data_IF_963351710898
#
_entry.id   IF_963351710898
#
_cell.length_a   1.000
_cell.length_b   1.000
_cell.length_c   1.000
_cell.angle_alpha   90.00
_cell.angle_beta   90.00
_cell.angle_gamma   90.00
#
_symmetry.space_group_name_H-M   'P 1'
#
loop_
_entity.id
_entity.type
_entity.pdbx_description
1 polymer ?
#
# COMPACT_ATOMS: atom_id res chain seq x y z
N UNK A 1 3.99 -49.89 28.99
CA UNK A 1 3.40 -49.37 29.54
C UNK A 1 3.81 -47.74 28.96
N UNK A 2 3.51 -46.82 28.29
CA UNK A 2 2.02 -46.78 28.00
C UNK A 2 2.22 -45.56 26.85
N UNK A 3 1.60 -46.09 26.05
CA UNK A 3 0.71 -44.96 25.13
C UNK A 3 1.71 -43.48 24.66
N UNK A 4 1.72 -43.36 23.44
CA UNK A 4 1.35 -42.24 22.65
C UNK A 4 0.92 -40.75 22.97
N UNK A 5 1.61 -39.76 22.35
CA UNK A 5 0.74 -38.64 22.36
C UNK A 5 1.51 -37.83 21.23
N UNK A 6 1.09 -37.83 19.80
CA UNK A 6 1.44 -36.57 19.20
C UNK A 6 0.91 -35.23 19.30
N UNK A 7 1.67 -34.08 19.37
CA UNK A 7 1.47 -32.51 18.50
C UNK A 7 2.09 -32.16 18.58
N UNK A 8 2.20 -31.83 17.00
CA UNK A 8 1.34 -30.65 16.40
C UNK A 8 1.15 -29.42 17.59
N UNK A 9 2.75 -28.76 17.01
CA UNK A 9 2.51 -27.09 17.61
C UNK A 9 2.07 -26.48 16.42
N UNK A 10 1.36 -26.11 16.13
CA UNK A 10 0.06 -24.98 15.39
C UNK A 10 0.97 -23.97 16.33
N UNK A 11 2.05 -23.04 15.25
CA UNK A 11 2.42 -21.84 15.63
C UNK A 11 0.89 -21.00 15.80
N UNK A 12 0.09 -20.55 16.96
CA UNK A 12 -1.04 -19.57 16.78
C UNK A 12 0.17 -17.97 17.04
N UNK A 13 -0.12 -17.56 15.78
CA UNK A 13 -0.42 -16.28 16.29
C UNK A 13 -0.28 -15.37 16.94
N UNK A 14 1.07 -14.75 17.54
CA UNK A 14 1.10 -14.53 19.08
C UNK A 14 0.46 -12.82 18.92
N UNK A 15 -1.15 -12.94 19.52
CA UNK A 15 -1.60 -12.29 19.94
C UNK A 15 -1.51 -11.68 21.43
N UNK A 16 -0.59 -10.66 21.38
CA UNK A 16 0.07 -10.17 22.34
C UNK A 16 -1.05 -8.63 22.72
N UNK A 17 -1.62 -8.63 23.46
CA UNK A 17 -2.32 -7.74 23.54
C UNK A 17 -1.96 -6.24 23.66
N UNK A 18 -2.36 -5.52 22.54
CA UNK A 18 -1.55 -4.12 21.96
C UNK A 18 -2.49 -3.34 22.79
N UNK A 19 -1.48 -2.53 23.99
CA UNK A 19 -2.28 -1.09 24.67
C UNK A 19 -2.73 -0.32 23.47
N UNK A 20 -3.58 0.26 23.74
CA UNK A 20 -4.23 1.40 22.85
C UNK A 20 -3.34 2.40 22.22
N UNK A 21 -2.35 2.97 22.88
CA UNK A 21 -1.11 3.96 22.47
C UNK A 21 -0.18 3.57 21.32
N UNK A 22 -0.03 2.18 21.20
CA UNK A 22 0.43 1.66 20.11
C UNK A 22 0.22 1.30 18.77
N UNK A 23 -1.13 2.07 18.51
CA UNK A 23 -2.21 1.57 17.35
C UNK A 23 -1.67 2.41 16.19
N UNK A 24 -0.55 2.90 16.05
CA UNK A 24 -0.04 3.46 14.83
C UNK A 24 1.39 3.32 14.18
N UNK A 25 2.15 2.42 14.51
CA UNK A 25 2.91 1.90 13.67
C UNK A 25 2.49 0.27 12.97
N UNK A 26 2.25 0.34 11.95
CA UNK A 26 2.31 -0.81 11.42
C UNK A 26 3.38 -1.43 11.16
N UNK A 27 3.26 -2.74 11.36
CA UNK A 27 5.17 -3.54 11.14
C UNK A 27 5.15 -2.92 9.16
N UNK A 28 6.40 -2.74 8.40
CA UNK A 28 6.47 -2.47 7.15
C UNK A 28 5.93 -3.71 6.95
N UNK A 29 5.93 -5.17 7.14
CA UNK A 29 5.84 -6.57 6.25
C UNK A 29 3.85 -6.37 6.46
N UNK A 30 3.45 -6.10 7.64
CA UNK A 30 2.17 -5.88 7.37
C UNK A 30 1.60 -5.00 6.39
N UNK A 31 1.90 -3.88 6.57
CA UNK A 31 1.80 -2.98 5.54
C UNK A 31 2.07 -3.23 3.74
N UNK A 32 2.86 -3.17 3.68
CA UNK A 32 3.06 -4.56 2.04
C UNK A 32 2.14 -5.43 2.05
N UNK A 33 1.75 -6.40 2.68
CA UNK A 33 0.94 -7.74 2.40
C UNK A 33 -0.23 -6.78 2.64
N UNK A 34 -0.83 -5.84 3.51
CA UNK A 34 -2.52 -5.03 2.96
C UNK A 34 -2.09 -4.28 1.91
N UNK A 35 -1.45 -3.69 1.55
CA UNK A 35 -1.05 -3.22 0.09
C UNK A 35 -1.64 -3.75 -0.94
N UNK A 36 -0.90 -5.02 -1.22
CA UNK A 36 -1.08 -6.12 -2.01
C UNK A 36 -2.27 -6.40 -2.25
N UNK A 37 -2.91 -7.02 -1.12
CA UNK A 37 -4.78 -7.41 -0.75
C UNK A 37 -5.57 -6.55 -0.84
N UNK A 38 -5.17 -4.95 -0.90
CA UNK A 38 -6.09 -4.36 -1.40
C UNK A 38 -6.25 -3.71 -2.32
N UNK A 39 -4.82 -3.76 -3.60
CA UNK A 39 -5.20 -3.61 -4.75
C UNK A 39 -5.61 -5.01 -5.96
N UNK A 40 -5.46 -5.67 -5.23
CA UNK A 40 -6.44 -6.97 -5.69
C UNK A 40 -7.90 -7.69 -5.73
N UNK A 41 -7.98 -7.07 -4.43
CA UNK A 41 -9.79 -7.06 -4.09
C UNK A 41 -10.18 -5.87 -4.88
N UNK A 42 -9.71 -4.86 -4.64
CA UNK A 42 -10.69 -3.61 -5.45
C UNK A 42 -10.81 -3.55 -6.94
N UNK A 43 -9.95 -4.62 -7.44
CA UNK A 43 -9.60 -5.32 -8.73
C UNK A 43 -9.65 -4.00 -9.77
N UNK A 44 -9.24 -2.73 -9.45
CA UNK A 44 -8.89 -1.62 -9.84
C UNK A 44 -8.79 -1.71 -11.61
N UNK A 45 -9.69 -0.55 -12.46
CA UNK A 45 -9.47 -0.55 -13.98
C UNK A 45 -8.61 0.13 -14.12
N UNK A 46 -7.72 -0.63 -15.12
CA UNK A 46 -6.45 0.22 -15.89
C UNK A 46 -6.61 1.51 -16.11
N UNK A 47 -5.97 2.24 -15.92
CA UNK A 47 -6.32 4.02 -16.38
C UNK A 47 -5.23 4.53 -16.85
N UNK A 48 -4.67 5.18 -17.41
CA UNK A 48 -3.68 6.10 -17.72
C UNK A 48 -3.94 7.60 -17.38
N UNK A 49 -2.79 8.14 -16.20
CA UNK A 49 -2.87 9.79 -15.96
C UNK A 49 -2.08 10.59 -16.50
N UNK A 50 -2.40 11.47 -17.15
CA UNK A 50 -1.83 12.30 -17.80
C UNK A 50 -1.00 13.51 -17.19
N UNK A 51 -0.10 13.26 -17.17
CA UNK A 51 0.72 14.56 -15.79
C UNK A 51 1.41 15.54 -17.27
N UNK A 52 1.53 16.22 -17.07
CA UNK A 52 2.06 17.95 -17.74
C UNK A 52 3.33 18.18 -16.76
N UNK A 53 4.72 18.21 -17.17
CA UNK A 53 5.97 18.68 -16.76
C UNK A 53 6.44 19.48 -17.43
N UNK A 54 7.38 20.33 -17.32
CA UNK A 54 8.35 21.36 -18.21
C UNK A 54 9.17 20.45 -19.30
N UNK A 55 9.43 19.39 -19.03
CA UNK A 55 9.95 18.65 -20.55
C UNK A 55 9.16 18.28 -21.02
N UNK A 56 7.63 17.93 -20.75
CA UNK A 56 6.52 17.40 -21.80
C UNK A 56 5.29 16.99 -20.74
N UNK A 57 4.48 15.90 -21.67
CA UNK A 57 3.26 15.61 -21.12
C UNK A 57 3.66 13.66 -20.60
N UNK A 58 3.79 12.77 -19.64
CA UNK A 58 4.24 12.00 -19.22
C UNK A 58 2.54 11.25 -19.19
N UNK A 59 2.56 10.14 -19.51
CA UNK A 59 1.68 9.26 -19.28
C UNK A 59 1.89 7.94 -18.57
N UNK A 60 1.24 7.75 -17.34
CA UNK A 60 1.47 7.03 -15.80
C UNK A 60 0.33 6.03 -15.93
N UNK A 61 0.69 4.75 -16.05
CA UNK A 61 -0.99 3.93 -15.86
C UNK A 61 -0.58 3.27 -14.48
N UNK A 62 -2.18 2.90 -14.12
CA UNK A 62 -2.63 2.54 -12.74
C UNK A 62 -1.60 0.88 -12.35
N UNK A 63 -1.21 0.96 -13.00
CA UNK A 63 -0.19 -0.49 -12.77
C UNK A 63 1.56 0.00 -12.38
N UNK A 64 1.77 0.93 -12.70
CA UNK A 64 3.01 1.73 -12.98
C UNK A 64 2.93 2.24 -11.15
N UNK A 65 1.83 3.54 -10.98
CA UNK A 65 1.62 3.54 -9.66
C UNK A 65 1.54 2.85 -8.92
N UNK A 66 1.20 1.48 -8.82
CA UNK A 66 1.13 1.08 -8.26
C UNK A 66 2.05 -0.03 -7.70
N UNK A 67 3.04 -0.51 -8.83
CA UNK A 67 4.65 -0.44 -8.81
C UNK A 67 5.35 0.25 -8.04
N UNK A 68 5.59 1.83 -8.28
CA UNK A 68 5.82 2.23 -7.22
C UNK A 68 5.57 2.57 -6.20
N UNK A 69 4.42 2.41 -5.64
CA UNK A 69 3.71 2.34 -4.45
C UNK A 69 4.32 1.27 -3.27
N UNK A 70 4.84 0.21 -4.27
CA UNK A 70 5.51 -1.34 -3.42
C UNK A 70 6.95 -0.86 -3.18
N UNK A 71 7.22 -0.07 -4.41
CA UNK A 71 8.63 0.03 -3.88
C UNK A 71 9.10 0.84 -3.06
N UNK A 72 8.43 1.79 -2.77
CA UNK A 72 8.54 3.30 -1.92
C UNK A 72 8.96 2.67 -0.58
N UNK A 73 9.61 3.40 0.76
CA UNK A 73 9.94 3.39 1.80
C UNK A 73 9.11 2.51 2.80
N UNK A 74 9.10 1.98 3.71
CA UNK A 74 7.96 1.49 4.73
C UNK A 74 7.19 2.68 5.15
N UNK A 75 7.85 3.84 5.68
CA UNK A 75 7.48 5.10 6.00
C UNK A 75 6.70 5.91 4.96
N UNK A 76 6.56 5.72 3.88
CA UNK A 76 5.72 6.52 2.69
C UNK A 76 4.45 5.22 1.99
N UNK A 77 4.96 4.05 2.18
CA UNK A 77 3.95 2.78 2.44
C UNK A 77 2.74 2.84 3.41
N UNK A 78 3.40 2.99 4.48
CA UNK A 78 2.45 3.26 5.68
C UNK A 78 1.45 4.68 5.44
N UNK A 79 2.11 5.80 5.22
CA UNK A 79 1.49 6.90 5.02
C UNK A 79 0.43 6.55 3.45
N UNK A 80 0.62 5.99 2.38
CA UNK A 80 -0.13 5.26 1.72
C UNK A 80 -1.18 4.64 2.02
N UNK A 81 -1.38 3.89 2.58
CA UNK A 81 -2.31 3.00 3.24
C UNK A 81 -3.24 3.49 4.26
N UNK A 82 -2.89 4.62 4.90
CA UNK A 82 -3.37 5.41 5.76
C UNK A 82 -4.45 6.43 5.07
N UNK A 83 -4.01 6.72 3.98
CA UNK A 83 -4.89 7.28 2.84
C UNK A 83 -5.73 6.69 1.96
N UNK A 84 -5.26 5.52 1.79
CA UNK A 84 -6.32 4.53 1.04
C UNK A 84 -7.42 4.09 1.98
N UNK A 85 -7.24 3.71 2.94
CA UNK A 85 -8.08 3.72 4.24
C UNK A 85 -8.70 4.05 3.98
N UNK A 86 -8.73 5.39 4.33
CA UNK A 86 -9.71 6.70 4.22
C UNK A 86 -10.29 6.92 3.39
N UNK A 87 -9.76 6.80 2.00
CA UNK A 87 -10.44 6.96 1.02
C UNK A 87 -11.26 5.95 0.60
N UNK A 88 -10.95 4.36 1.33
CA UNK A 88 -11.92 3.68 1.00
C UNK A 88 -13.16 3.49 1.96
N UNK A 89 -12.97 4.33 3.59
CA UNK A 89 -14.03 4.07 4.57
C UNK A 89 -15.21 5.46 3.76
N UNK A 90 -14.76 6.24 3.20
CA UNK A 90 -15.42 7.36 2.43
C UNK A 90 -16.42 6.82 1.09
N UNK A 91 -15.75 5.77 0.72
CA UNK A 91 -16.47 5.18 -0.74
C UNK A 91 -15.89 5.79 -1.37
N UNK A 92 -14.43 6.68 -1.44
CA UNK A 92 -13.88 7.35 -2.61
C UNK A 92 -13.69 6.35 -3.36
N UNK A 93 -13.34 7.44 -4.78
CA UNK A 93 -12.30 7.10 -5.75
C UNK A 93 -10.83 7.29 -5.84
N UNK A 94 -10.30 6.08 -5.16
CA UNK A 94 -8.89 5.34 -5.73
C UNK A 94 -7.98 6.01 -6.78
N UNK A 95 -8.97 6.33 -7.99
CA UNK A 95 -8.08 6.68 -8.99
C UNK A 95 -7.20 8.60 -8.94
N UNK A 96 -8.54 9.02 -8.16
CA UNK A 96 -7.60 10.37 -7.65
C UNK A 96 -6.21 10.40 -7.08
N UNK A 97 -6.45 9.81 -6.04
CA UNK A 97 -5.05 9.77 -4.82
C UNK A 97 -4.13 9.11 -5.82
N UNK A 98 -4.25 7.86 -6.81
CA UNK A 98 -2.90 7.42 -7.90
C UNK A 98 -3.02 8.65 -8.65
N UNK A 99 -3.65 9.36 -9.15
CA UNK A 99 -3.78 10.32 -10.30
C UNK A 99 -2.39 11.21 -9.44
N UNK A 100 -3.00 11.81 -8.29
CA UNK A 100 -2.29 12.51 -7.50
C UNK A 100 -0.50 11.95 -7.51
N UNK A 101 -0.37 10.84 -6.95
CA UNK A 101 0.72 10.49 -6.80
C UNK A 101 1.33 9.83 -7.82
N UNK A 102 1.10 9.73 -9.29
CA UNK A 102 1.48 10.44 -10.67
C UNK A 102 2.19 11.45 -10.88
N UNK A 103 1.56 12.16 -10.37
CA UNK A 103 1.66 14.04 -10.63
C UNK A 103 3.03 13.93 -9.55
N UNK A 104 3.00 13.82 -8.34
CA UNK A 104 4.14 14.01 -6.97
C UNK A 104 5.14 13.07 -7.94
N UNK A 105 5.31 12.03 -8.62
CA UNK A 105 6.62 11.10 -9.12
C UNK A 105 6.91 11.76 -10.26
N UNK A 106 6.38 11.95 -11.32
CA UNK A 106 6.91 13.10 -12.13
C UNK A 106 7.69 14.32 -11.69
N UNK A 107 7.31 15.10 -10.96
CA UNK A 107 7.36 15.89 -10.69
C UNK A 107 8.97 16.01 -10.07
N UNK A 108 8.80 14.43 -9.18
CA UNK A 108 10.52 14.32 -8.10
C UNK A 108 11.58 14.10 -9.31
N UNK A 109 10.96 13.28 -10.32
CA UNK A 109 11.79 13.48 -11.82
C UNK A 109 12.51 14.58 -12.18
N UNK A 110 11.64 14.93 -12.62
CA UNK A 110 12.10 16.97 -13.52
C UNK A 110 12.89 17.19 -12.62
N UNK A 111 12.70 17.08 -11.30
CA UNK A 111 13.36 18.36 -10.27
C UNK A 111 15.32 17.54 -10.23
N UNK A 112 15.45 16.54 -11.05
CA UNK A 112 16.90 16.18 -11.04
C UNK A 112 17.49 16.39 -12.12
N UNK A 113 17.04 17.00 -13.44
CA UNK A 113 17.47 17.28 -14.55
C UNK A 113 18.27 18.98 -14.32
#
# INVERSE_FOLDING_TARGET
MTLRTQQQETQTMNLAPHRAEDVMIGEPVQTQKWLKLFFEEKALQSRLYEVQAADGVHLIGTETVIELIHQAPPNEQLTVMNVLTQIDFHNGNVHHFLNHLAACYVRTMAAFD
#
